data_IF_056718699835
#
_entry.id   IF_056718699835
#
_cell.length_a   1.000
_cell.length_b   1.000
_cell.length_c   1.000
_cell.angle_alpha   90.00
_cell.angle_beta   90.00
_cell.angle_gamma   90.00
#
_symmetry.space_group_name_H-M   'P 1'
#
loop_
_entity.id
_entity.type
_entity.pdbx_description
1 polymer ?
#
# COMPACT_ATOMS: atom_id res chain seq x y z
N UNK A 1 -12.05 33.84 -13.80
CA UNK A 1 -11.33 34.01 -12.63
C UNK A 1 -11.43 33.40 -11.04
N UNK A 2 -12.34 33.95 -10.80
CA UNK A 2 -12.81 33.67 -9.29
C UNK A 2 -13.38 32.33 -9.77
N UNK A 3 -14.26 31.87 -10.76
CA UNK A 3 -14.97 30.58 -10.62
C UNK A 3 -13.96 29.38 -10.56
N UNK A 4 -12.86 29.61 -11.10
CA UNK A 4 -11.67 28.66 -11.72
C UNK A 4 -10.92 28.24 -10.30
N UNK A 5 -10.75 29.57 -9.74
CA UNK A 5 -10.03 29.47 -8.46
C UNK A 5 -10.93 28.79 -7.57
N UNK A 6 -12.29 28.87 -7.36
CA UNK A 6 -12.90 28.26 -6.39
C UNK A 6 -13.06 26.67 -6.55
N UNK A 7 -13.00 26.15 -7.88
CA UNK A 7 -13.63 24.96 -8.63
C UNK A 7 -11.84 24.26 -8.80
N UNK A 8 -10.46 25.23 -8.70
CA UNK A 8 -9.78 24.77 -8.52
C UNK A 8 -9.47 24.30 -6.62
N UNK A 9 -9.72 25.18 -6.07
CA UNK A 9 -9.50 24.40 -4.34
C UNK A 9 -10.93 23.68 -3.69
N UNK A 10 -11.58 23.36 -4.29
CA UNK A 10 -12.57 22.06 -4.48
C UNK A 10 -12.28 20.90 -5.42
N UNK A 11 -12.11 20.96 -6.13
CA UNK A 11 -11.07 19.69 -6.92
C UNK A 11 -9.71 19.88 -6.54
N UNK A 12 -8.93 20.59 -5.50
CA UNK A 12 -7.78 20.25 -5.03
C UNK A 12 -8.27 19.68 -3.79
N UNK A 13 -8.99 20.41 -2.83
CA UNK A 13 -9.26 20.05 -1.93
C UNK A 13 -10.01 18.35 -1.50
N UNK A 14 -11.09 18.45 -2.76
CA UNK A 14 -11.19 16.54 -3.02
C UNK A 14 -10.20 15.62 -2.88
N UNK A 15 -9.09 15.85 -3.90
CA UNK A 15 -8.16 15.14 -4.66
C UNK A 15 -7.27 14.90 -3.07
N UNK A 16 -6.81 15.90 -2.72
CA UNK A 16 -5.83 15.86 -1.26
C UNK A 16 -6.68 14.69 -0.55
N UNK A 17 -8.32 15.36 -0.22
CA UNK A 17 -8.79 14.49 0.96
C UNK A 17 -8.98 12.50 0.64
N UNK A 18 -9.13 12.46 -0.71
CA UNK A 18 -8.74 11.04 -1.37
C UNK A 18 -7.57 10.72 -1.36
N UNK A 19 -6.31 11.33 -1.74
CA UNK A 19 -5.23 10.70 -1.72
C UNK A 19 -5.30 10.43 -0.06
N UNK A 20 -5.52 11.35 1.10
CA UNK A 20 -5.64 11.40 2.42
C UNK A 20 -6.10 9.48 3.12
N UNK A 21 -7.29 9.64 2.37
CA UNK A 21 -7.48 8.22 2.14
C UNK A 21 -7.43 7.45 2.12
N UNK A 22 -6.61 7.03 1.15
CA UNK A 22 -6.08 6.43 -0.27
C UNK A 22 -4.70 5.47 1.12
N UNK A 23 -4.10 6.81 1.31
CA UNK A 23 -2.80 6.90 2.04
C UNK A 23 -3.25 5.87 3.15
N UNK A 24 -3.97 6.51 4.26
CA UNK A 24 -4.77 5.64 5.49
C UNK A 24 -4.78 4.34 5.03
N UNK A 25 -5.36 4.06 3.83
CA UNK A 25 -6.14 2.51 3.82
C UNK A 25 -4.61 1.59 3.82
N UNK A 26 -3.76 2.26 2.39
CA UNK A 26 -3.44 0.96 2.40
C UNK A 26 -1.67 1.09 3.62
N UNK A 27 -1.25 2.21 4.59
CA UNK A 27 -0.42 2.60 5.38
C UNK A 27 -0.91 1.18 6.66
N UNK A 28 -2.70 1.34 6.59
CA UNK A 28 -3.28 0.58 7.55
C UNK A 28 -2.90 -1.05 7.32
N UNK A 29 -3.06 -1.32 6.21
CA UNK A 29 -2.51 -2.55 5.12
C UNK A 29 -1.02 -3.00 6.07
N UNK A 30 -0.49 -1.97 5.56
CA UNK A 30 1.04 -2.35 5.68
C UNK A 30 1.44 -2.37 7.14
N UNK A 31 0.90 -1.98 8.01
CA UNK A 31 0.83 -1.69 9.78
C UNK A 31 0.70 -3.44 10.04
N UNK A 32 -0.73 -3.55 9.28
CA UNK A 32 -0.81 -5.15 10.26
C UNK A 32 -0.44 -6.07 9.27
N UNK A 33 0.38 -5.91 8.34
CA UNK A 33 1.45 -7.29 7.66
C UNK A 33 2.54 -6.98 8.46
N UNK A 34 2.86 -5.48 9.04
CA UNK A 34 4.32 -5.98 9.47
C UNK A 34 3.82 -5.98 11.16
N UNK A 35 3.07 -6.07 11.75
CA UNK A 35 2.81 -5.52 13.52
C UNK A 35 1.80 -7.42 13.51
N UNK A 36 1.32 -7.73 12.20
CA UNK A 36 0.98 -9.34 12.38
C UNK A 36 2.05 -10.20 12.29
N UNK A 37 3.23 -9.73 12.02
CA UNK A 37 4.45 -10.92 12.51
C UNK A 37 4.34 -11.10 13.98
N UNK A 38 4.09 -10.18 14.75
CA UNK A 38 3.83 -10.41 15.90
C UNK A 38 3.14 -12.16 16.42
N UNK A 39 1.80 -12.39 15.37
CA UNK A 39 1.42 -13.95 15.48
C UNK A 39 2.05 -14.76 14.94
N UNK A 40 3.14 -14.89 14.78
CA UNK A 40 4.44 -16.18 14.24
C UNK A 40 4.20 -16.05 12.71
N UNK A 41 3.57 -14.70 12.07
CA UNK A 41 3.16 -14.53 10.83
C UNK A 41 2.17 -15.06 10.31
N UNK A 42 1.63 -15.72 11.16
CA UNK A 42 -0.19 -16.11 10.81
C UNK A 42 -0.82 -15.16 10.05
N UNK A 43 -1.24 -14.01 10.98
CA UNK A 43 -2.16 -12.72 10.21
C UNK A 43 -0.88 -11.94 9.11
N UNK A 44 0.10 -11.59 8.83
CA UNK A 44 1.06 -11.35 8.06
C UNK A 44 0.79 -11.73 6.45
N UNK A 45 0.60 -13.27 6.18
CA UNK A 45 0.58 -14.10 5.36
C UNK A 45 -1.07 -14.49 5.14
N UNK A 46 -2.27 -14.16 5.99
CA UNK A 46 -3.69 -13.87 5.97
C UNK A 46 -3.77 -12.69 5.01
N UNK A 47 -2.94 -11.63 5.53
CA UNK A 47 -2.87 -9.91 4.84
C UNK A 47 -2.20 -10.19 3.35
N UNK A 48 -0.72 -10.38 3.05
CA UNK A 48 -0.69 -10.66 1.76
C UNK A 48 -1.59 -11.53 0.66
N UNK A 49 -2.15 -12.90 1.20
CA UNK A 49 -3.11 -13.54 0.19
C UNK A 49 -4.30 -12.70 -0.18
N UNK A 50 -5.00 -12.10 1.17
CA UNK A 50 -6.39 -11.74 0.90
C UNK A 50 -6.22 -10.60 0.34
N UNK A 51 -4.73 -9.57 0.34
CA UNK A 51 -5.01 -8.89 -0.89
C UNK A 51 -4.31 -8.78 -2.03
N UNK A 52 -3.63 -9.41 -2.19
CA UNK A 52 -3.25 -10.40 -3.72
C UNK A 52 -4.78 -10.82 -4.29
N UNK A 53 -5.35 -11.53 -3.14
CA UNK A 53 -6.62 -11.98 -4.08
C UNK A 53 -7.92 -11.02 -4.36
N UNK A 54 -7.86 -9.78 -3.98
CA UNK A 54 -8.85 -8.72 -3.94
C UNK A 54 -7.96 -7.90 -5.55
N UNK A 55 -7.09 -7.62 -5.37
CA UNK A 55 -6.66 -7.22 -6.45
C UNK A 55 -6.18 -8.02 -7.62
N UNK A 56 -6.07 -9.01 -7.34
CA UNK A 56 -6.44 -9.79 -8.63
C UNK A 56 -7.44 -10.25 -9.22
N UNK A 57 -8.66 -10.26 -8.08
CA UNK A 57 -10.25 -10.39 -8.84
C UNK A 57 -10.46 -9.00 -9.61
N UNK A 58 -10.02 -8.01 -9.13
CA UNK A 58 -10.72 -6.53 -9.45
C UNK A 58 -9.62 -6.40 -10.79
N UNK A 59 -8.55 -6.72 -10.84
CA UNK A 59 -7.82 -6.86 -12.31
C UNK A 59 -8.64 -7.88 -13.14
N UNK A 60 -8.92 -9.14 -13.03
CA UNK A 60 -9.98 -9.63 -13.61
C UNK A 60 -11.21 -9.27 -14.23
N UNK A 61 -12.32 -8.50 -13.47
CA UNK A 61 -13.17 -8.72 -13.36
C UNK A 61 -13.00 -6.65 -15.03
N UNK A 62 -11.93 -5.65 -14.12
CA UNK A 62 -11.87 -4.83 -15.29
C UNK A 62 -11.55 -5.16 -17.15
N UNK A 63 -10.30 -6.56 -16.67
CA UNK A 63 -10.16 -6.91 -17.86
C UNK A 63 -11.25 -7.48 -18.74
N UNK A 64 -12.36 -7.36 -18.33
CA UNK A 64 -13.48 -8.34 -19.19
C UNK A 64 -14.55 -7.38 -19.35
N UNK A 65 -14.53 -6.16 -18.59
CA UNK A 65 -15.18 -4.89 -19.00
C UNK A 65 -14.46 -3.82 -19.72
N UNK A 66 -12.99 -3.66 -19.59
CA UNK A 66 -12.26 -2.76 -20.07
C UNK A 66 -10.84 -3.53 -21.08
N UNK A 67 -9.89 -2.58 -22.21
CA UNK A 67 -8.85 -2.52 -22.63
C UNK A 67 -7.96 -3.07 -21.74
N UNK A 68 -7.18 -3.80 -22.00
CA UNK A 68 -5.62 -4.17 -21.34
C UNK A 68 -4.93 -2.84 -21.53
N UNK A 69 -5.28 -1.51 -22.05
CA UNK A 69 -4.62 -0.47 -22.19
C UNK A 69 -5.39 0.59 -20.58
N UNK A 70 -6.18 0.22 -20.43
CA UNK A 70 -7.40 1.21 -19.68
C UNK A 70 -6.92 0.45 -18.57
N UNK A 71 -6.70 -1.19 -18.07
CA UNK A 71 -6.69 -1.48 -17.20
C UNK A 71 -4.94 -1.06 -16.79
N UNK A 72 -4.13 -1.61 -17.46
CA UNK A 72 -2.38 -1.04 -16.98
C UNK A 72 -2.23 0.79 -17.28
N UNK A 73 -3.46 1.45 -17.52
CA UNK A 73 -3.33 2.73 -16.95
C UNK A 73 -4.09 3.22 -15.90
N UNK A 74 -5.08 2.39 -15.40
CA UNK A 74 -5.62 2.45 -13.87
C UNK A 74 -4.55 2.31 -13.23
N UNK A 75 -3.92 1.07 -13.37
CA UNK A 75 -3.35 0.17 -11.98
C UNK A 75 -1.78 0.66 -11.83
N UNK A 76 -0.83 0.49 -13.17
CA UNK A 76 0.42 1.36 -13.76
C UNK A 76 0.85 2.55 -12.24
N UNK A 77 0.43 3.71 -12.59
CA UNK A 77 0.91 4.71 -11.88
C UNK A 77 1.22 4.65 -10.66
N UNK A 78 0.21 3.75 -9.88
CA UNK A 78 0.11 4.04 -8.25
C UNK A 78 0.68 2.62 -7.92
N UNK A 79 0.40 1.89 -8.48
CA UNK A 79 0.40 0.09 -8.29
C UNK A 79 2.60 -0.20 -8.35
N UNK A 80 3.01 0.50 -9.08
CA UNK A 80 4.14 0.90 -8.91
C UNK A 80 5.15 0.99 -7.67
N UNK A 81 4.51 1.51 -7.08
CA UNK A 81 5.03 2.16 -5.48
C UNK A 81 4.32 1.40 -4.54
N UNK A 82 2.76 1.35 -4.14
CA UNK A 82 2.03 -0.25 -3.77
C UNK A 82 2.39 -1.33 -3.06
N UNK A 83 3.08 -1.84 -4.42
CA UNK A 83 3.00 -3.51 -4.49
C UNK A 83 4.43 -3.83 -3.55
N UNK A 84 5.49 -2.94 -4.60
CA UNK A 84 6.68 -2.68 -3.48
C UNK A 84 6.49 -2.77 -1.99
N UNK A 85 5.70 -1.57 -1.26
CA UNK A 85 5.76 -1.30 -0.56
C UNK A 85 4.93 -2.21 0.62
N UNK A 86 4.41 -2.91 -0.03
CA UNK A 86 3.31 -4.69 0.42
C UNK A 86 4.11 -5.52 0.47
N UNK A 87 4.85 -5.80 -0.45
CA UNK A 87 6.11 -7.02 -0.48
C UNK A 87 7.23 -6.58 0.91
N UNK A 88 7.42 -5.46 1.18
CA UNK A 88 8.81 -4.81 1.90
C UNK A 88 8.17 -5.42 3.44
N UNK A 89 6.65 -4.54 3.63
CA UNK A 89 5.87 -4.67 4.78
C UNK A 89 5.63 -6.21 5.34
N UNK A 90 5.23 -7.28 4.36
CA UNK A 90 5.34 -8.55 4.78
C UNK A 90 6.60 -9.31 4.85
N UNK A 91 7.61 -9.34 4.14
CA UNK A 91 8.73 -9.21 4.69
C UNK A 91 9.41 -9.16 5.91
N UNK A 92 9.35 -7.76 6.45
CA UNK A 92 9.72 -7.15 7.59
C UNK A 92 8.38 -7.86 8.70
N UNK A 93 7.07 -7.95 8.60
CA UNK A 93 6.54 -9.00 9.26
C UNK A 93 6.64 -10.41 9.51
N UNK A 94 7.24 -10.64 8.27
CA UNK A 94 7.91 -12.58 8.59
C UNK A 94 9.16 -12.15 9.26
N UNK A 95 10.02 -11.23 9.26
CA UNK A 95 11.21 -11.06 10.03
C UNK A 95 11.03 -11.02 11.06
N UNK A 96 9.98 -9.96 11.85
CA UNK A 96 9.44 -10.04 13.02
C UNK A 96 8.86 -11.64 13.96
N UNK A 97 8.43 -12.51 12.59
CA UNK A 97 8.01 -13.59 13.16
C UNK A 97 9.24 -14.35 13.42
N UNK A 98 10.07 -14.22 12.65
CA UNK A 98 11.58 -15.38 13.05
C UNK A 98 12.07 -14.61 14.10
N UNK A 99 12.46 -13.55 14.67
CA UNK A 99 13.09 -13.11 16.06
C UNK A 99 12.12 -13.66 16.89
N UNK A 100 11.04 -13.61 16.69
CA UNK A 100 10.09 -14.51 17.45
C UNK A 100 10.22 -15.52 17.60
N UNK A 101 10.72 -16.66 16.98
CA UNK A 101 10.70 -17.56 17.11
C UNK A 101 12.07 -17.52 18.00
N UNK A 102 13.15 -17.03 17.18
CA UNK A 102 14.29 -17.26 17.67
C UNK A 102 14.35 -16.87 19.15
N UNK A 103 13.79 -16.12 19.37
CA UNK A 103 13.67 -15.68 21.09
C UNK A 103 13.08 -16.94 21.78
N UNK A 104 12.03 -17.39 21.48
CA UNK A 104 11.44 -18.55 21.95
C UNK A 104 12.02 -19.48 22.55
N UNK A 105 12.47 -19.82 21.21
CA UNK A 105 13.67 -21.11 20.98
C UNK A 105 15.06 -21.14 21.54
N UNK A 106 15.66 -20.05 21.90
CA UNK A 106 16.79 -19.77 22.43
C UNK A 106 17.49 -18.31 23.01
N UNK A 107 18.39 -17.60 22.93
CA UNK A 107 19.10 -16.39 23.26
C UNK A 107 18.33 -15.26 21.77
N UNK A 108 17.64 -14.72 22.28
CA UNK A 108 17.10 -13.72 21.49
C UNK A 108 16.75 -12.28 21.54
N UNK A 109 16.04 -11.56 21.15
CA UNK A 109 15.66 -10.13 21.46
C UNK A 109 14.97 -9.99 20.63
N UNK A 110 13.39 -9.93 20.48
CA UNK A 110 12.75 -10.14 19.51
C UNK A 110 12.33 -8.46 19.51
N UNK A 111 12.24 -7.57 20.72
CA UNK A 111 11.77 -6.10 20.80
C UNK A 111 12.90 -5.30 20.79
N UNK A 112 14.57 -5.85 20.77
CA UNK A 112 15.06 -5.13 20.07
C UNK A 112 15.24 -4.73 18.22
N UNK A 113 15.03 -6.41 17.89
CA UNK A 113 14.72 -6.66 16.59
C UNK A 113 13.56 -5.45 15.85
N UNK A 114 12.38 -5.75 16.71
CA UNK A 114 11.23 -5.14 15.92
C UNK A 114 11.04 -3.75 16.03
N UNK A 115 12.21 -2.56 16.75
CA UNK A 115 12.78 -1.62 16.82
C UNK A 115 13.38 -1.25 15.19
N UNK A 116 14.58 -2.35 15.28
CA UNK A 116 15.06 -1.50 13.99
C UNK A 116 14.60 -2.25 12.79
N UNK A 117 13.70 -3.19 12.56
CA UNK A 117 12.75 -3.45 11.67
C UNK A 117 11.31 -2.45 11.45
N UNK A 118 10.73 -1.79 12.45
CA UNK A 118 10.16 -0.86 12.26
C UNK A 118 10.51 0.67 11.88
N UNK A 119 12.24 1.12 12.23
CA UNK A 119 12.55 2.32 11.79
C UNK A 119 12.79 1.84 10.29
N UNK A 120 13.13 0.49 9.65
CA UNK A 120 13.09 0.46 8.25
C UNK A 120 11.91 0.25 7.26
N UNK A 121 10.44 -0.22 8.54
CA UNK A 121 9.60 0.01 7.80
C UNK A 121 8.85 1.61 7.65
N UNK A 122 9.51 2.11 8.65
CA UNK A 122 8.98 3.68 8.01
C UNK A 122 10.08 4.54 7.28
N UNK A 123 10.95 4.23 6.95
CA UNK A 123 11.99 4.72 6.68
C UNK A 123 11.85 4.83 4.98
N UNK A 124 10.85 3.50 5.01
CA UNK A 124 10.83 2.84 3.36
C UNK A 124 9.84 2.36 2.22
N UNK A 125 8.55 2.36 3.64
CA UNK A 125 7.19 1.69 3.73
C UNK A 125 6.32 3.33 3.36
N UNK A 126 6.33 3.61 4.17
CA UNK A 126 6.13 5.16 4.74
C UNK A 126 6.18 6.24 3.28
N UNK A 127 7.17 6.20 2.58
CA UNK A 127 7.52 7.19 1.75
C UNK A 127 6.98 6.76 0.26
N UNK A 128 6.95 5.30 -0.03
CA UNK A 128 6.50 4.31 -1.11
C UNK A 128 4.86 4.79 -1.05
N UNK A 129 3.95 4.28 0.13
CA UNK A 129 2.71 4.66 -0.04
C UNK A 129 2.35 6.12 0.10
N UNK A 130 3.41 6.99 0.66
CA UNK A 130 3.10 8.32 0.43
C UNK A 130 2.92 9.11 -0.95
N UNK A 131 3.78 8.17 -1.87
CA UNK A 131 4.18 8.73 -3.46
C UNK A 131 2.72 8.22 -4.06
N UNK A 132 2.10 6.69 -3.88
CA UNK A 132 1.46 6.21 -4.13
C UNK A 132 0.26 6.65 -4.13
N UNK A 133 -0.56 7.26 -3.33
CA UNK A 133 -1.42 7.83 -3.01
C UNK A 133 -1.49 9.12 -3.39
N UNK A 134 -0.45 10.02 -3.70
CA UNK A 134 -0.23 11.33 -4.13
C UNK A 134 -0.68 10.64 -5.67
N UNK A 135 -0.06 9.81 -6.28
CA UNK A 135 0.23 9.32 -7.92
C UNK A 135 -1.35 8.89 -8.13
N UNK A 136 -2.26 8.10 -7.36
CA UNK A 136 -3.56 7.66 -7.39
C UNK A 136 -4.62 8.99 -7.62
N UNK A 137 -4.34 9.87 -6.88
CA UNK A 137 -5.21 10.70 -5.97
C UNK A 137 -4.91 11.96 -7.82
N UNK A 138 -4.04 11.99 -8.12
CA UNK A 138 -3.91 13.02 -9.35
C UNK A 138 -3.60 12.66 -10.26
N UNK A 139 -3.02 11.42 -10.69
CA UNK A 139 -2.27 11.08 -12.04
C UNK A 139 -3.15 10.13 -11.92
N UNK A 140 -3.58 8.82 -11.66
CA UNK A 140 -4.43 7.71 -12.06
C UNK A 140 -5.56 8.48 -12.72
N UNK A 141 -6.56 9.27 -12.25
CA UNK A 141 -7.80 9.81 -13.29
C UNK A 141 -7.16 10.80 -14.18
N UNK A 142 -6.63 11.23 -14.57
CA UNK A 142 -6.08 12.00 -15.53
C UNK A 142 -5.97 11.53 -16.76
N UNK A 143 -5.03 10.29 -16.67
CA UNK A 143 -4.23 8.94 -17.11
C UNK A 143 -5.89 8.35 -17.95
N UNK A 144 -6.30 7.81 -16.67
CA UNK A 144 -8.01 7.01 -17.50
C UNK A 144 -8.39 8.13 -18.36
N UNK A 145 -8.76 9.18 -18.19
CA UNK A 145 -9.43 10.22 -19.13
C UNK A 145 -8.45 10.26 -20.69
N UNK A 146 -7.17 9.87 -20.65
CA UNK A 146 -6.95 9.90 -22.34
C UNK A 146 -6.92 8.54 -23.12
N UNK A 147 -7.32 7.84 -21.69
CA UNK A 147 -7.36 6.28 -22.52
C UNK A 147 -8.47 5.26 -22.37
N UNK A 148 -9.81 6.59 -22.00
CA UNK A 148 -11.18 6.20 -22.22
C UNK A 148 -11.55 7.44 -23.67
#
# INVERSE_FOLDING_TARGET
FFRDAIIGEIMTDSSLLLAGKLFLNNIQACIFMFLGGATFGLVTIFIIGTNGFVIGSILEVVRQESSLLYVAAAIVPHGIFEIPAFVISGALGLSLARSLYTEWTGPGDAGGDAAVLGRRFVAVVLPLIAIAAITEAFITPWIIQFVA
#
